data_IF_496954896320
#
_entry.id   IF_496954896320
#
_cell.length_a   1.000
_cell.length_b   1.000
_cell.length_c   1.000
_cell.angle_alpha   90.00
_cell.angle_beta   90.00
_cell.angle_gamma   90.00
#
_symmetry.space_group_name_H-M   'P 1'
#
loop_
_entity.id
_entity.type
_entity.pdbx_description
1 polymer ?
#
# COMPACT_ATOMS: atom_id res chain seq x y z
N UNK A 1 -33.32 -17.65 6.30
CA UNK A 1 -33.20 -15.79 6.44
C UNK A 1 -32.04 -15.61 6.40
N UNK A 2 -31.50 -15.01 5.41
CA UNK A 2 -30.24 -14.65 5.21
C UNK A 2 -30.10 -13.41 6.10
N UNK A 3 -29.71 -12.79 6.70
CA UNK A 3 -29.38 -11.20 7.35
C UNK A 3 -28.25 -10.69 7.43
N UNK A 4 -27.51 -11.00 6.44
CA UNK A 4 -26.44 -10.08 5.92
C UNK A 4 -26.45 -10.29 4.62
N UNK A 5 -25.99 -9.41 3.63
CA UNK A 5 -25.68 -8.81 2.55
C UNK A 5 -23.76 -9.03 2.31
N UNK A 6 -23.85 -9.94 1.33
CA UNK A 6 -21.90 -9.90 0.80
C UNK A 6 -21.71 -9.42 -0.40
N UNK A 7 -20.63 -8.88 -0.49
CA UNK A 7 -20.38 -7.71 -1.73
C UNK A 7 -19.75 -9.29 -2.77
N UNK A 8 -20.57 -9.17 -3.93
CA UNK A 8 -20.30 -10.24 -5.20
C UNK A 8 -18.88 -9.89 -5.53
N UNK A 9 -18.27 -10.72 -5.03
CA UNK A 9 -16.82 -10.22 -5.93
C UNK A 9 -16.16 -11.43 -7.03
N UNK A 10 -16.12 -11.13 -8.26
CA UNK A 10 -15.81 -12.22 -9.21
C UNK A 10 -14.14 -12.33 -8.98
N UNK A 11 -13.35 -13.59 -9.51
CA UNK A 11 -12.28 -13.26 -9.49
C UNK A 11 -11.21 -12.57 -11.05
N UNK A 12 -10.56 -11.82 -10.98
CA UNK A 12 -9.82 -11.02 -11.87
C UNK A 12 -8.88 -12.38 -12.86
N UNK A 13 -9.04 -11.96 -14.07
CA UNK A 13 -8.09 -13.16 -15.03
C UNK A 13 -6.96 -12.76 -14.74
N UNK A 14 -6.06 -11.71 -14.04
CA UNK A 14 -4.56 -11.77 -14.29
C UNK A 14 -3.72 -11.61 -12.89
N UNK A 15 -4.14 -13.36 -12.21
CA UNK A 15 -4.13 -13.28 -11.09
C UNK A 15 -2.34 -13.49 -10.36
N UNK A 16 -2.67 -13.54 -9.08
CA UNK A 16 -1.25 -12.79 -8.64
C UNK A 16 -0.76 -14.18 -8.42
N UNK A 17 0.78 -14.37 -8.22
CA UNK A 17 1.44 -15.71 -7.92
C UNK A 17 2.69 -15.72 -7.32
N UNK A 18 3.64 -16.48 -7.39
CA UNK A 18 4.86 -16.65 -6.23
C UNK A 18 6.17 -15.78 -7.66
N UNK A 19 5.40 -15.69 -9.24
CA UNK A 19 6.49 -15.11 -10.11
C UNK A 19 5.92 -13.65 -10.43
N UNK A 20 5.16 -12.98 -9.50
CA UNK A 20 4.59 -11.91 -9.54
C UNK A 20 5.31 -10.96 -9.06
N UNK A 21 5.84 -9.82 -9.67
CA UNK A 21 6.08 -8.88 -8.68
C UNK A 21 5.30 -7.68 -8.21
N UNK A 22 4.93 -7.08 -7.02
CA UNK A 22 4.15 -6.47 -6.78
C UNK A 22 4.52 -4.91 -5.99
N UNK A 23 4.12 -3.82 -6.81
CA UNK A 23 4.83 -2.58 -5.58
C UNK A 23 3.11 -2.18 -5.55
N UNK A 24 3.14 -1.69 -4.17
CA UNK A 24 2.02 -1.08 -3.36
C UNK A 24 2.44 0.44 -2.91
N UNK A 25 1.41 0.93 -3.57
CA UNK A 25 1.74 2.63 -2.84
C UNK A 25 0.20 3.18 -1.84
N UNK A 26 0.43 3.72 -1.44
CA UNK A 26 -0.89 4.50 -0.62
C UNK A 26 -0.75 4.61 0.94
N UNK A 27 -1.98 4.46 1.19
CA UNK A 27 -2.17 5.06 2.67
C UNK A 27 -1.49 3.45 3.85
N UNK A 28 -1.69 3.95 4.98
CA UNK A 28 -1.01 2.83 6.25
C UNK A 28 -2.14 1.50 5.58
N UNK A 29 -3.28 1.46 5.38
CA UNK A 29 -3.95 0.20 4.92
C UNK A 29 -2.77 -0.12 3.49
N UNK A 30 -2.67 0.34 2.91
CA UNK A 30 -1.25 -0.14 1.96
C UNK A 30 -0.38 -1.50 2.87
N UNK A 31 -0.14 -0.85 3.83
CA UNK A 31 0.75 -1.81 4.53
C UNK A 31 0.70 -2.67 4.94
N UNK A 32 -0.98 -3.04 5.50
CA UNK A 32 -1.48 -3.83 6.12
C UNK A 32 -1.60 -5.02 4.71
N UNK A 33 -2.16 -4.93 3.99
CA UNK A 33 -1.76 -5.66 3.01
C UNK A 33 -1.00 -6.00 2.46
N UNK A 34 0.27 -5.78 2.54
CA UNK A 34 1.65 -5.89 2.15
C UNK A 34 2.29 -6.59 3.16
N UNK A 35 1.93 -6.56 4.58
CA UNK A 35 2.43 -7.33 5.69
C UNK A 35 1.78 -8.67 5.46
N UNK A 36 0.87 -8.84 4.74
CA UNK A 36 0.04 -10.37 4.58
C UNK A 36 0.79 -10.84 3.24
N UNK A 37 0.87 -9.84 2.19
CA UNK A 37 1.80 -10.72 0.46
C UNK A 37 3.16 -11.10 1.34
N UNK A 38 4.09 -10.56 2.38
CA UNK A 38 5.01 -10.59 3.19
C UNK A 38 5.24 -11.81 3.84
N UNK A 39 3.52 -11.90 4.93
CA UNK A 39 3.96 -12.65 5.49
C UNK A 39 3.54 -14.41 4.41
N UNK A 40 3.08 -14.17 3.58
CA UNK A 40 2.76 -15.09 2.51
C UNK A 40 4.29 -15.66 1.90
N UNK A 41 5.35 -14.50 1.76
CA UNK A 41 6.67 -14.53 1.17
C UNK A 41 6.20 -14.46 -0.31
N UNK A 42 5.21 -13.66 -1.08
CA UNK A 42 4.65 -12.73 -2.16
C UNK A 42 6.01 -11.73 -2.58
N UNK A 43 6.52 -11.75 -3.89
CA UNK A 43 7.54 -10.86 -4.24
C UNK A 43 6.55 -9.45 -4.36
N UNK A 44 6.99 -8.45 -2.87
CA UNK A 44 6.02 -7.42 -3.05
C UNK A 44 6.85 -5.88 -2.02
N UNK A 45 6.78 -5.23 -2.62
CA UNK A 45 7.46 -3.59 -2.27
C UNK A 45 6.64 -2.52 -1.60
N UNK A 46 6.15 -2.21 -0.74
CA UNK A 46 5.54 -1.32 -0.01
C UNK A 46 6.17 0.36 0.22
N UNK A 47 5.33 1.44 -0.25
CA UNK A 47 5.76 2.96 0.30
C UNK A 47 7.13 3.28 0.15
N UNK A 48 7.88 2.97 -0.99
CA UNK A 48 9.12 3.08 -1.02
C UNK A 48 9.15 4.63 -0.50
N UNK A 49 8.43 6.28 -0.13
CA UNK A 49 8.97 7.22 -0.15
C UNK A 49 7.98 7.26 0.95
N UNK A 50 7.46 6.48 1.91
CA UNK A 50 6.87 6.01 2.84
C UNK A 50 5.18 6.66 2.25
N UNK A 51 4.25 6.80 3.37
CA UNK A 51 2.84 6.41 3.28
C UNK A 51 2.76 8.34 2.43
N UNK A 52 1.88 7.95 1.52
CA UNK A 52 1.87 8.55 0.24
C UNK A 52 0.25 8.59 -0.38
N UNK A 53 -1.08 9.15 0.40
CA UNK A 53 -2.32 8.71 0.54
C UNK A 53 -3.13 9.45 -0.30
N UNK A 54 -3.17 10.62 -0.88
CA UNK A 54 -3.24 11.57 -1.95
C UNK A 54 -3.31 11.47 -3.20
N UNK A 55 -4.14 11.90 -4.23
CA UNK A 55 -3.81 11.51 -6.11
C UNK A 55 -2.89 12.25 -6.35
N UNK A 56 -2.46 13.54 -5.53
CA UNK A 56 -1.45 14.69 -6.50
C UNK A 56 -0.23 13.78 -5.78
N UNK A 57 -0.20 13.78 -3.95
CA UNK A 57 1.04 13.02 -3.80
C UNK A 57 2.03 11.93 -4.51
N UNK A 58 0.88 11.14 -4.65
CA UNK A 58 1.10 9.90 -5.71
C UNK A 58 1.23 10.14 -7.62
N UNK A 59 0.62 11.36 -8.02
CA UNK A 59 0.97 11.49 -9.39
C UNK A 59 2.93 12.06 -9.14
N UNK A 60 3.00 13.46 -8.27
CA UNK A 60 4.30 13.71 -8.04
C UNK A 60 5.77 12.66 -7.76
N UNK A 61 4.75 11.58 -6.84
CA UNK A 61 5.93 10.75 -6.77
C UNK A 61 6.52 9.85 -8.09
N UNK A 62 5.29 9.29 -8.59
CA UNK A 62 5.54 8.51 -10.15
C UNK A 62 6.10 9.35 -10.88
N UNK A 63 5.85 10.55 -11.31
CA UNK A 63 6.24 11.98 -11.77
C UNK A 63 7.84 12.08 -11.76
N UNK A 64 8.26 11.90 -10.52
CA UNK A 64 9.46 12.09 -9.99
C UNK A 64 10.74 10.69 -10.07
N UNK A 65 9.82 10.33 -9.93
CA UNK A 65 10.46 8.60 -9.80
C UNK A 65 10.80 8.48 -11.77
N UNK A 66 9.65 8.05 -12.69
CA UNK A 66 10.00 8.05 -13.71
C UNK A 66 10.76 9.25 -15.03
N UNK A 67 10.87 10.70 -14.07
CA UNK A 67 11.83 11.57 -14.94
C UNK A 67 13.12 11.38 -13.70
N UNK A 68 13.18 10.37 -12.73
CA UNK A 68 15.01 10.25 -12.27
C UNK A 68 15.15 11.69 -11.69
N UNK A 69 14.17 12.33 -10.74
CA UNK A 69 14.39 13.66 -10.18
C UNK A 69 15.65 12.99 -9.39
N UNK A 70 16.97 14.52 -9.18
CA UNK A 70 17.59 14.71 -8.27
C UNK A 70 17.43 15.62 -7.94
N UNK A 71 17.47 15.16 -6.17
CA UNK A 71 17.13 15.50 -5.42
C UNK A 71 19.00 16.72 -4.87
N UNK A 72 18.55 18.02 -4.47
CA UNK A 72 19.28 18.62 -3.85
C UNK A 72 18.96 19.59 -2.81
N UNK A 73 19.68 20.16 -2.02
CA UNK A 73 19.76 20.80 -1.00
C UNK A 73 18.57 21.64 -0.58
N UNK A 74 18.30 22.17 -2.45
CA UNK A 74 16.36 23.22 -1.83
C UNK A 74 15.39 22.22 -1.48
N UNK A 75 15.30 21.46 -2.19
CA UNK A 75 14.36 20.05 -1.71
C UNK A 75 14.00 19.44 -0.52
N UNK A 76 15.10 19.75 0.60
CA UNK A 76 15.28 19.27 1.49
C UNK A 76 15.08 20.47 2.84
N UNK A 77 14.81 20.12 3.86
CA UNK A 77 15.14 21.13 4.94
C UNK A 77 15.03 21.33 6.63
N UNK A 78 15.69 21.45 7.14
CA UNK A 78 15.83 21.18 9.08
C UNK A 78 14.65 21.44 9.61
N UNK A 79 13.89 20.66 10.09
CA UNK A 79 13.07 20.76 11.67
C UNK A 79 13.39 19.45 12.91
N UNK A 80 13.12 20.28 13.77
CA UNK A 80 12.25 19.22 15.00
C UNK A 80 14.06 18.17 14.78
N UNK A 81 15.41 18.58 14.53
CA UNK A 81 17.04 17.81 14.48
C UNK A 81 16.63 17.02 13.65
N UNK A 82 16.03 16.67 12.63
CA UNK A 82 16.27 16.23 11.35
C UNK A 82 15.80 16.82 10.07
N UNK A 83 16.03 16.15 8.94
CA UNK A 83 16.23 16.96 7.42
C UNK A 83 15.09 16.15 6.95
N UNK A 84 14.20 16.37 6.26
CA UNK A 84 13.07 16.42 5.85
C UNK A 84 13.20 17.18 4.54
N UNK A 85 11.98 16.17 3.42
CA UNK A 85 11.53 16.63 2.14
C UNK A 85 9.93 16.33 1.90
N UNK A 86 9.57 17.28 1.34
CA UNK A 86 7.98 17.85 1.17
C UNK A 86 7.30 16.35 0.00
N UNK A 87 7.99 15.40 -0.49
CA UNK A 87 8.06 14.62 -1.72
C UNK A 87 7.69 13.26 -0.82
N UNK A 88 8.33 13.25 0.36
CA UNK A 88 8.80 11.74 1.13
C UNK A 88 7.84 12.06 2.60
N UNK A 89 6.91 10.87 2.95
CA UNK A 89 6.66 10.55 4.39
C UNK A 89 7.84 10.66 5.41
N UNK A 90 7.95 10.79 6.09
CA UNK A 90 8.37 11.19 7.84
C UNK A 90 9.30 9.76 8.05
N UNK A 91 9.05 8.81 7.80
CA UNK A 91 10.05 7.50 7.94
C UNK A 91 11.74 7.38 6.84
N UNK A 92 11.27 8.65 5.84
CA UNK A 92 12.45 8.89 5.27
C UNK A 92 13.34 9.69 5.96
N UNK A 93 12.95 10.21 6.47
CA UNK A 93 13.19 11.70 7.40
C UNK A 93 14.47 11.15 7.94
N UNK A 94 16.02 11.81 7.89
CA UNK A 94 17.49 11.47 8.40
C UNK A 94 17.98 12.33 9.82
N UNK A 95 18.95 12.58 10.29
CA UNK A 95 19.64 13.41 10.85
C UNK A 95 20.88 13.73 10.38
N UNK A 96 20.91 13.38 8.91
CA UNK A 96 21.77 14.65 8.16
C UNK A 96 21.62 14.91 6.55
N UNK A 97 21.78 15.93 6.35
CA UNK A 97 21.68 15.97 4.61
C UNK A 97 21.58 14.89 3.68
N UNK A 98 22.77 15.24 3.28
CA UNK A 98 23.38 13.86 2.77
C UNK A 98 22.87 12.60 2.64
N UNK A 99 22.76 12.09 3.97
CA UNK A 99 22.18 11.14 4.38
C UNK A 99 20.63 10.95 3.41
N UNK A 100 19.73 11.77 3.78
CA UNK A 100 18.75 12.51 3.20
C UNK A 100 18.35 12.34 1.67
N UNK A 101 19.38 12.88 0.92
CA UNK A 101 19.78 13.19 -0.02
C UNK A 101 20.38 11.82 -0.83
N UNK A 102 20.85 11.00 -0.11
CA UNK A 102 21.04 9.62 -0.39
C UNK A 102 20.39 8.51 -0.40
N UNK A 103 19.23 8.63 0.20
CA UNK A 103 18.09 7.90 0.87
C UNK A 103 17.18 7.96 -0.54
N UNK A 104 16.98 9.89 -0.58
CA UNK A 104 15.69 10.10 -1.93
C UNK A 104 16.36 9.44 -3.25
N UNK A 105 17.68 9.35 -3.81
CA UNK A 105 18.26 8.67 -4.83
C UNK A 105 17.99 7.93 -4.61
N UNK A 106 18.42 6.86 -4.01
CA UNK A 106 18.12 5.56 -3.74
C UNK A 106 17.37 4.72 -3.95
N UNK A 107 15.77 5.64 -3.49
CA UNK A 107 14.68 5.03 -3.36
C UNK A 107 13.98 5.78 -5.06
N UNK A 108 14.40 7.06 -5.43
CA UNK A 108 13.93 7.16 -6.93
C UNK A 108 14.54 5.86 -8.03
N UNK A 109 15.61 5.66 -7.67
CA UNK A 109 16.57 4.73 -8.58
C UNK A 109 15.60 3.21 -8.61
N UNK A 110 15.42 2.64 -6.75
CA UNK A 110 15.04 1.40 -6.73
C UNK A 110 13.60 1.17 -7.70
N UNK A 111 12.70 2.63 -6.96
CA UNK A 111 11.08 2.48 -7.50
C UNK A 111 10.71 2.93 -9.00
N UNK A 112 11.77 3.27 -9.33
CA UNK A 112 12.33 3.43 -10.93
C UNK A 112 12.18 1.72 -11.41
N UNK A 113 13.03 0.89 -11.48
CA UNK A 113 13.11 -0.21 -11.48
C UNK A 113 11.93 -0.94 -11.24
N UNK A 114 11.53 -0.99 -9.77
CA UNK A 114 10.22 -1.38 -9.35
C UNK A 114 9.14 -0.98 -10.63
N UNK A 115 8.78 -0.25 -10.50
CA UNK A 115 7.49 0.02 -12.06
C UNK A 115 8.11 -0.51 -13.07
N UNK A 116 8.80 -0.27 -13.98
CA UNK A 116 9.64 -1.28 -15.05
C UNK A 116 9.25 -2.89 -15.04
N UNK A 117 9.32 -3.13 -13.42
CA UNK A 117 9.56 -4.69 -13.59
C UNK A 117 8.21 -5.21 -13.34
N UNK A 118 6.86 -4.27 -12.36
CA UNK A 118 6.14 -4.95 -11.61
C UNK A 118 4.99 -5.60 -12.63
N UNK A 119 4.60 -6.53 -12.37
CA UNK A 119 3.02 -7.14 -12.67
C UNK A 119 1.98 -6.74 -12.19
N UNK A 120 1.80 -5.85 -10.56
CA UNK A 120 0.75 -5.53 -10.52
C UNK A 120 1.41 -4.25 -9.44
N UNK A 121 0.88 -3.04 -9.83
CA UNK A 121 0.81 -1.90 -8.81
C UNK A 121 -0.82 -1.75 -8.40
N UNK A 122 -0.57 -1.62 -7.05
CA UNK A 122 -1.95 -1.16 -6.08
C UNK A 122 -1.55 -0.38 -5.84
N UNK A 123 -2.66 0.66 -5.87
CA UNK A 123 -2.75 2.52 -5.21
C UNK A 123 -3.91 2.30 -4.32
N UNK A 124 -4.10 2.45 -3.03
CA UNK A 124 -4.68 2.88 -2.20
C UNK A 124 -4.61 3.90 -1.64
N UNK A 125 -5.75 5.09 -2.03
CA UNK A 125 -6.10 6.06 -1.86
C UNK A 125 -6.52 6.59 -0.48
N UNK A 126 -6.35 7.48 0.06
CA UNK A 126 -6.76 8.00 1.40
C UNK A 126 -8.00 9.15 1.32
N UNK A 127 -7.12 9.85 1.25
CA UNK A 127 -8.14 11.11 0.54
C UNK A 127 -7.84 11.93 -0.17
N UNK A 128 -8.66 12.63 -0.68
CA UNK A 128 -9.29 13.63 -1.96
C UNK A 128 -8.52 14.89 -1.37
N UNK A 129 -8.52 15.67 0.46
CA UNK A 129 -7.63 16.69 0.78
C UNK A 129 -6.08 16.33 0.63
N UNK A 130 -5.41 17.43 0.41
CA UNK A 130 -4.22 18.29 -0.14
C UNK A 130 -4.13 18.91 0.99
N UNK A 131 -2.47 19.74 1.25
CA UNK A 131 -1.65 20.16 0.99
C UNK A 131 -1.58 21.34 0.97
N UNK A 132 -1.29 22.50 0.49
CA UNK A 132 -0.50 23.51 -0.13
C UNK A 132 0.38 24.57 0.45
N UNK A 133 1.88 23.98 0.32
CA UNK A 133 2.51 25.41 1.33
C UNK A 133 2.39 26.62 0.87
N UNK A 134 1.90 27.26 1.19
CA UNK A 134 1.58 29.10 0.98
C UNK A 134 3.19 29.94 0.56
N UNK A 135 3.96 29.26 1.01
CA UNK A 135 5.05 30.26 0.92
C UNK A 135 5.65 29.84 -1.00
N UNK A 136 5.60 28.74 -0.77
CA UNK A 136 5.94 28.27 -2.31
C UNK A 136 4.99 27.87 -3.20
N UNK A 137 3.63 27.43 -3.25
CA UNK A 137 2.32 27.21 -3.76
C UNK A 137 2.22 25.74 -4.39
N UNK A 138 3.07 25.20 -3.63
CA UNK A 138 3.61 23.96 -3.83
C UNK A 138 2.99 22.69 -3.20
N UNK A 139 1.83 21.74 -3.46
CA UNK A 139 1.03 20.72 -3.35
C UNK A 139 1.95 19.78 -2.50
N UNK A 140 2.12 19.33 -0.97
CA UNK A 140 2.96 18.74 -0.18
C UNK A 140 3.07 16.86 0.02
N UNK A 141 3.39 16.70 -0.32
CA UNK A 141 3.50 14.92 -0.03
C UNK A 141 2.81 14.69 1.92
N UNK A 142 3.71 15.37 2.53
CA UNK A 142 3.88 15.12 3.88
C UNK A 142 4.33 17.03 4.71
N UNK A 143 3.30 17.27 5.62
CA UNK A 143 3.63 18.27 6.51
C UNK A 143 4.71 18.35 7.28
N UNK A 144 5.41 17.24 7.32
CA UNK A 144 6.42 17.15 8.62
C UNK A 144 6.09 17.80 10.11
N UNK A 145 4.75 17.82 10.62
CA UNK A 145 4.56 18.36 11.87
C UNK A 145 4.85 20.07 11.61
N UNK A 146 5.17 20.50 10.62
CA UNK A 146 4.66 22.04 10.11
C UNK A 146 4.18 22.49 10.54
N UNK A 147 3.71 23.90 11.53
CA UNK A 147 2.40 24.47 11.89
C UNK A 147 1.30 24.46 10.59
N UNK A 148 0.41 23.81 10.77
CA UNK A 148 -0.89 23.69 9.81
C UNK A 148 -1.31 25.44 9.20
N UNK A 149 -1.29 26.43 10.13
CA UNK A 149 -1.37 27.89 9.32
C UNK A 149 0.19 28.30 8.24
N UNK A 150 0.47 27.44 7.54
CA UNK A 150 1.71 27.45 6.88
C UNK A 150 1.19 26.67 5.56
N UNK A 151 0.03 26.08 6.17
CA UNK A 151 -0.72 25.48 4.30
C UNK A 151 -2.03 25.82 4.32
N UNK A 152 -2.65 26.05 3.07
CA UNK A 152 -3.66 25.72 2.37
C UNK A 152 -4.64 24.61 2.27
N UNK A 153 -5.26 24.02 3.01
CA UNK A 153 -6.29 22.63 3.01
C UNK A 153 -6.88 22.64 1.31
N UNK A 154 -7.30 21.94 1.11
CA UNK A 154 -7.68 22.30 -0.50
C UNK A 154 -8.77 20.49 -0.42
N UNK A 155 -9.86 20.65 -0.88
CA UNK A 155 -10.85 19.16 -1.33
C UNK A 155 -10.78 19.34 -2.79
N UNK A 156 -9.85 18.44 -3.23
CA UNK A 156 -9.96 17.77 -4.78
C UNK A 156 -11.30 17.61 -5.12
N UNK A 157 -11.78 18.52 -6.27
CA UNK A 157 -12.75 17.44 -7.12
C UNK A 157 -12.42 16.57 -7.92
N UNK A 158 -13.77 15.67 -8.16
CA UNK A 158 -13.59 14.59 -8.84
C UNK A 158 -12.74 14.89 -10.10
N UNK A 159 -12.89 15.85 -10.87
CA UNK A 159 -12.11 15.86 -12.26
C UNK A 159 -10.69 15.76 -12.57
N UNK A 160 -10.08 16.97 -11.04
CA UNK A 160 -8.59 16.93 -10.84
C UNK A 160 -8.57 15.49 -10.17
N UNK A 161 -8.90 15.14 -9.45
CA UNK A 161 -8.49 13.24 -9.03
C UNK A 161 -8.42 12.64 -10.37
N UNK A 162 -9.47 12.71 -11.02
CA UNK A 162 -9.54 11.91 -12.67
C UNK A 162 -8.03 12.00 -13.02
N UNK A 163 -8.26 13.56 -13.25
CA UNK A 163 -6.55 13.78 -14.73
C UNK A 163 -5.59 12.97 -13.74
N UNK A 164 -5.66 13.31 -12.42
CA UNK A 164 -4.07 13.22 -11.30
C UNK A 164 -4.25 11.24 -11.62
N UNK A 165 -5.24 10.28 -11.61
CA UNK A 165 -5.17 9.05 -11.69
C UNK A 165 -4.93 8.65 -12.86
N UNK A 166 -5.19 9.20 -14.33
CA UNK A 166 -5.21 9.42 -15.75
C UNK A 166 -3.51 9.53 -15.98
N UNK A 167 -3.13 10.06 -15.67
CA UNK A 167 -1.59 10.78 -16.05
C UNK A 167 -0.42 9.73 -14.39
N UNK A 168 -1.19 9.58 -13.78
CA UNK A 168 -0.18 8.02 -13.02
C UNK A 168 -0.66 6.99 -13.99
N UNK A 169 -1.96 6.59 -14.60
CA UNK A 169 -1.94 5.60 -15.30
C UNK A 169 -0.95 5.46 -16.84
N UNK A 170 -1.17 6.95 -17.20
CA UNK A 170 -0.40 6.95 -18.45
C UNK A 170 1.21 7.15 -18.71
N UNK A 171 1.95 7.90 -17.21
CA UNK A 171 3.42 7.96 -17.05
C UNK A 171 3.70 5.78 -16.87
N UNK A 172 3.15 5.29 -15.98
CA UNK A 172 3.16 3.81 -15.43
C UNK A 172 3.35 3.24 -16.58
N UNK A 173 2.54 3.33 -17.53
CA UNK A 173 2.02 2.00 -18.45
C UNK A 173 3.07 2.72 -19.87
N UNK A 174 3.81 3.60 -20.37
CA UNK A 174 4.54 4.16 -20.89
C UNK A 174 5.97 3.73 -20.51
N UNK A 175 6.22 3.23 -19.39
CA UNK A 175 7.57 2.55 -18.75
C UNK A 175 7.01 1.16 -18.59
N UNK A 176 5.89 0.83 -18.40
CA UNK A 176 5.58 -0.94 -18.65
C UNK A 176 4.01 -0.70 -18.94
N UNK A 177 3.96 -1.18 -20.15
CA UNK A 177 2.39 -1.66 -20.58
C UNK A 177 1.98 -3.05 -20.37
N UNK A 178 2.84 -3.62 -19.66
CA UNK A 178 1.80 -5.27 -19.22
C UNK A 178 0.94 -4.81 -17.97
N UNK A 179 1.91 -4.06 -16.93
CA UNK A 179 1.57 -3.78 -15.87
C UNK A 179 -0.08 -3.81 -16.02
N UNK A 180 -0.61 -4.50 -14.38
CA UNK A 180 -1.96 -4.17 -13.77
C UNK A 180 -2.03 -3.19 -12.72
N UNK A 181 -3.16 -2.34 -12.59
CA UNK A 181 -2.59 -1.66 -11.89
C UNK A 181 -4.14 -1.42 -11.14
N UNK A 182 -4.29 -1.69 -10.43
CA UNK A 182 -5.28 -1.65 -8.87
C UNK A 182 -5.60 -0.43 -8.33
N UNK A 183 -6.38 -0.19 -8.25
CA UNK A 183 -7.15 0.87 -7.40
C UNK A 183 -7.98 0.34 -6.49
N UNK A 184 -7.80 0.83 -4.86
CA UNK A 184 -8.69 0.69 -3.68
C UNK A 184 -8.55 2.16 -2.60
N UNK A 185 -10.09 1.85 -2.29
CA UNK A 185 -10.18 3.06 -1.45
C UNK A 185 -9.58 3.12 0.08
N UNK A 186 -8.78 3.51 0.45
CA UNK A 186 -8.68 2.72 1.72
C UNK A 186 -10.04 3.14 2.76
N UNK A 187 -9.97 2.03 3.32
CA UNK A 187 -11.09 1.82 4.43
C UNK A 187 -11.03 2.68 6.38
N UNK A 188 -9.77 3.43 6.30
CA UNK A 188 -9.25 3.96 7.04
C UNK A 188 -9.90 5.58 7.39
N UNK A 189 -10.45 5.96 8.44
CA UNK A 189 -11.44 7.36 8.44
C UNK A 189 -10.63 8.41 8.68
N UNK A 190 -10.64 9.68 7.80
CA UNK A 190 -9.77 10.85 8.06
C UNK A 190 -10.53 12.00 8.91
N UNK A 191 -10.60 11.35 10.05
CA UNK A 191 -11.79 12.08 10.76
C UNK A 191 -11.30 13.74 11.09
N UNK A 192 -9.95 14.23 11.12
CA UNK A 192 -9.53 15.38 11.94
C UNK A 192 -10.09 15.88 11.42
N UNK A 193 -10.48 15.91 9.70
CA UNK A 193 -11.62 16.62 8.89
C UNK A 193 -13.24 16.80 9.15
N UNK A 194 -13.68 16.03 9.86
CA UNK A 194 -15.36 15.40 10.56
C UNK A 194 -15.70 14.54 9.52
N UNK A 195 -16.66 13.60 10.19
CA UNK A 195 -17.24 12.92 9.58
C UNK A 195 -17.99 13.14 8.19
N UNK A 196 -18.43 14.35 7.56
CA UNK A 196 -19.20 15.19 6.75
C UNK A 196 -17.70 14.93 5.73
N UNK A 197 -17.16 15.56 5.81
CA UNK A 197 -15.70 15.94 4.97
C UNK A 197 -14.96 14.73 4.45
N UNK A 198 -15.07 13.76 5.52
CA UNK A 198 -14.50 12.36 5.09
C UNK A 198 -15.07 11.84 3.80
N UNK A 199 -16.34 11.91 4.57
CA UNK A 199 -17.61 10.74 3.55
C UNK A 199 -17.50 11.66 2.24
N UNK A 200 -17.45 13.06 2.06
CA UNK A 200 -17.50 14.03 1.08
C UNK A 200 -15.84 13.40 0.13
N UNK A 201 -14.48 12.89 0.91
CA UNK A 201 -13.15 13.44 0.59
C UNK A 201 -13.44 11.54 -0.39
N UNK A 202 -14.13 10.72 0.77
CA UNK A 202 -13.98 9.66 0.11
C UNK A 202 -15.42 9.05 -1.08
N UNK A 203 -16.13 10.14 -1.29
CA UNK A 203 -17.06 9.97 -2.47
C UNK A 203 -16.41 10.24 -3.57
N UNK A 204 -15.62 11.21 -3.72
CA UNK A 204 -14.74 12.25 -4.92
C UNK A 204 -14.08 11.16 -5.05
N UNK A 205 -12.84 10.37 -4.49
CA UNK A 205 -12.48 9.49 -4.66
C UNK A 205 -13.27 8.16 -5.58
N UNK A 206 -13.84 7.58 -4.95
CA UNK A 206 -15.06 6.55 -5.56
C UNK A 206 -15.53 7.24 -6.75
N UNK A 207 -15.77 8.19 -7.45
CA UNK A 207 -16.04 8.32 -8.17
C UNK A 207 -15.06 8.56 -9.31
N UNK A 208 -13.74 9.35 -8.92
CA UNK A 208 -12.79 9.67 -9.93
C UNK A 208 -12.37 7.94 -10.59
N UNK A 209 -12.36 6.95 -9.63
CA UNK A 209 -11.65 5.80 -9.81
C UNK A 209 -12.28 5.04 -10.84
N UNK A 210 -13.68 5.14 -10.15
CA UNK A 210 -14.72 4.70 -11.10
C UNK A 210 -14.78 4.76 -12.81
N UNK A 211 -14.54 5.99 -13.21
CA UNK A 211 -14.58 7.20 -14.76
C UNK A 211 -13.43 6.50 -15.20
N UNK A 212 -12.15 6.12 -14.33
CA UNK A 212 -10.76 5.65 -15.19
C UNK A 212 -10.94 3.64 -15.22
N UNK A 213 -11.61 3.36 -14.40
CA UNK A 213 -11.85 1.89 -14.37
C UNK A 213 -12.21 1.40 -15.77
N UNK A 214 -11.01 0.57 -16.14
CA UNK A 214 -11.26 -0.45 -17.53
C UNK A 214 -10.28 -1.35 -17.96
N UNK A 215 -11.19 -2.91 -17.11
CA UNK A 215 -10.49 -3.93 -17.18
C UNK A 215 -9.67 -4.12 -18.71
N UNK A 216 -9.92 -3.60 -19.74
CA UNK A 216 -9.41 -3.79 -21.33
C UNK A 216 -8.25 -3.13 -21.42
N UNK A 217 -8.09 -1.57 -20.79
CA UNK A 217 -6.85 -1.25 -20.08
C UNK A 217 -6.12 -2.03 -19.02
N UNK A 218 -6.18 -3.00 -18.24
CA UNK A 218 -5.76 -3.51 -17.37
C UNK A 218 -5.76 -2.41 -15.95
N UNK A 219 -6.82 -1.33 -15.86
CA UNK A 219 -7.36 -0.81 -14.79
C UNK A 219 -8.29 -1.40 -14.14
N UNK A 220 -8.22 -1.52 -12.55
CA UNK A 220 -8.89 -2.06 -11.93
C UNK A 220 -9.37 -1.92 -10.25
N UNK A 221 -10.51 -2.03 -9.81
CA UNK A 221 -10.94 -1.36 -8.90
C UNK A 221 -11.18 -2.60 -7.64
N UNK A 222 -10.64 -2.55 -6.85
CA UNK A 222 -10.70 -3.34 -5.66
C UNK A 222 -11.32 -2.66 -4.36
N UNK A 223 -12.55 -3.43 -3.74
CA UNK A 223 -13.56 -2.67 -2.94
C UNK A 223 -13.11 -2.59 -1.47
N UNK A 224 -12.39 -2.35 -0.89
CA UNK A 224 -11.66 -2.63 0.37
C UNK A 224 -12.36 -1.66 1.14
N UNK A 225 -12.97 -0.32 0.80
CA UNK A 225 -13.76 0.77 1.36
C UNK A 225 -15.32 0.30 1.68
N UNK A 226 -15.86 -0.23 0.72
CA UNK A 226 -17.22 -0.51 0.39
C UNK A 226 -17.03 -2.29 1.76
N UNK A 227 -16.23 -3.43 1.28
CA UNK A 227 -15.67 -4.35 2.29
C UNK A 227 -15.97 -3.63 3.76
N UNK A 228 -15.38 -2.75 3.91
CA UNK A 228 -15.26 -1.99 5.39
C UNK A 228 -16.63 -2.02 5.89
N UNK A 229 -17.42 -0.90 4.88
CA UNK A 229 -18.35 0.14 5.44
C UNK A 229 -20.02 -0.52 4.87
N UNK A 230 -20.25 -1.22 4.22
CA UNK A 230 -21.68 -2.21 4.17
C UNK A 230 -20.83 -3.43 4.41
N UNK A 231 -20.19 -4.45 3.88
CA UNK A 231 -19.79 -6.07 4.42
C UNK A 231 -19.53 -5.95 6.04
N UNK A 232 -18.75 -5.24 6.76
CA UNK A 232 -18.60 -5.22 8.62
C UNK A 232 -19.39 -4.24 9.06
N UNK A 233 -19.43 -3.26 8.62
CA UNK A 233 -20.39 -2.22 8.78
C UNK A 233 -20.32 -1.78 10.43
N UNK A 234 -19.71 -2.64 11.32
CA UNK A 234 -20.10 -2.08 12.47
C UNK A 234 -18.76 -1.93 13.96
N UNK A 235 -18.62 -1.04 14.47
CA UNK A 235 -17.56 -0.45 15.41
C UNK A 235 -16.59 -1.67 16.00
N UNK A 236 -17.15 -2.80 16.12
CA UNK A 236 -16.54 -3.79 16.37
C UNK A 236 -15.48 -4.46 15.39
N UNK A 237 -15.28 -3.67 14.20
CA UNK A 237 -14.21 -3.95 13.53
C UNK A 237 -13.20 -2.55 13.29
N UNK A 238 -13.50 -2.22 14.15
CA UNK A 238 -12.49 -1.24 14.00
C UNK A 238 -11.42 -0.93 15.60
N UNK A 239 -10.32 -0.57 15.34
CA UNK A 239 -9.10 -0.68 16.53
C UNK A 239 -9.82 0.40 18.05
N UNK A 240 -9.45 0.52 18.85
CA UNK A 240 -9.53 1.41 20.03
C UNK A 240 -9.79 3.16 19.56
N UNK A 241 -9.49 3.09 18.27
CA UNK A 241 -9.62 4.41 17.87
C UNK A 241 -10.50 4.74 17.07
N UNK A 242 -11.44 3.70 17.24
CA UNK A 242 -12.54 3.90 15.96
C UNK A 242 -11.86 4.55 14.29
N UNK A 243 -10.90 4.80 14.17
CA UNK A 243 -10.42 5.17 13.29
C UNK A 243 -10.31 4.30 11.91
N UNK A 244 -9.00 3.30 12.53
CA UNK A 244 -8.25 2.19 11.65
C UNK A 244 -9.15 0.73 11.85
N UNK A 245 -8.88 -0.17 10.36
CA UNK A 245 -9.56 -1.09 10.65
C UNK A 245 -8.50 -2.10 11.53
N UNK A 246 -9.34 -3.06 12.52
CA UNK A 246 -8.66 -4.16 13.61
C UNK A 246 -7.88 -5.02 12.62
N UNK A 247 -7.62 -5.89 13.15
CA UNK A 247 -6.72 -6.93 12.61
C UNK A 247 -8.23 -8.14 12.18
N UNK A 248 -9.05 -8.31 12.91
CA UNK A 248 -10.38 -9.26 12.15
C UNK A 248 -10.54 -8.36 10.43
N UNK A 249 -10.42 -6.95 10.70
CA UNK A 249 -11.66 -6.48 9.68
C UNK A 249 -10.17 -6.61 8.29
N UNK A 250 -9.39 -6.27 8.65
CA UNK A 250 -8.23 -7.18 7.83
C UNK A 250 -7.55 -8.39 7.40
N UNK A 251 -7.99 -8.89 8.43
CA UNK A 251 -7.55 -10.24 7.96
C UNK A 251 -9.15 -10.81 6.98
N UNK A 252 -9.98 -10.39 7.15
CA UNK A 252 -11.60 -10.54 6.03
C UNK A 252 -11.44 -9.39 4.60
N UNK A 253 -11.06 -8.73 5.18
CA UNK A 253 -10.77 -7.81 3.79
C UNK A 253 -9.64 -8.36 2.77
N UNK A 254 -8.37 -8.97 3.22
CA UNK A 254 -7.07 -9.71 2.77
C UNK A 254 -8.00 -11.19 2.50
N UNK A 255 -8.66 -12.10 2.86
CA UNK A 255 -9.21 -12.70 2.59
C UNK A 255 -10.31 -13.25 0.90
N UNK A 256 -10.89 -11.53 1.14
CA UNK A 256 -11.60 -11.12 -0.06
C UNK A 256 -10.75 -10.59 -1.28
N UNK A 257 -9.42 -9.90 -1.02
CA UNK A 257 -8.40 -9.75 -1.66
C UNK A 257 -7.56 -11.65 -2.32
N UNK A 258 -7.40 -12.20 -1.83
CA UNK A 258 -7.31 -13.55 -1.94
C UNK A 258 -8.46 -14.04 -2.91
N UNK A 259 -9.63 -14.23 -2.43
CA UNK A 259 -10.70 -14.68 -3.55
C UNK A 259 -10.44 -13.77 -4.82
N UNK A 260 -9.97 -12.47 -5.28
CA UNK A 260 -10.63 -11.46 -5.91
C UNK A 260 -8.94 -12.30 -6.78
N UNK A 261 -7.75 -11.59 -6.28
CA UNK A 261 -6.61 -11.49 -6.90
C UNK A 261 -5.31 -12.74 -6.66
N UNK A 262 -5.40 -13.55 -5.96
CA UNK A 262 -4.54 -14.50 -5.92
C UNK A 262 -5.12 -15.89 -6.39
N UNK A 263 -4.05 -16.35 -7.62
CA UNK A 263 -3.86 -18.09 -7.90
C UNK A 263 -4.20 -18.95 -7.07
N UNK A 264 -5.05 -19.52 -7.35
CA UNK A 264 -5.75 -20.82 -6.39
C UNK A 264 -4.44 -22.26 -6.67
N UNK A 265 -3.28 -21.90 -7.40
CA UNK A 265 -2.38 -22.59 -7.56
C UNK A 265 -1.36 -22.32 -6.26
N UNK A 266 -1.58 -21.38 -5.58
CA UNK A 266 -0.63 -20.93 -4.88
C UNK A 266 -1.48 -21.27 -3.45
N UNK A 267 -2.04 -21.92 -3.17
CA UNK A 267 -2.96 -22.42 -1.74
C UNK A 267 -2.04 -23.23 -1.04
N UNK A 268 -1.71 -24.27 -1.47
CA UNK A 268 -0.80 -25.07 -1.20
C UNK A 268 0.69 -24.44 -0.35
N UNK A 269 1.09 -23.75 -1.69
CA UNK A 269 2.81 -23.10 -1.14
C UNK A 269 2.15 -22.41 0.46
N UNK A 270 1.22 -21.43 0.39
CA UNK A 270 0.74 -20.37 1.48
C UNK A 270 0.61 -21.18 2.58
N UNK A 271 -0.11 -22.74 2.30
CA UNK A 271 -0.43 -23.38 3.64
C UNK A 271 1.12 -23.69 4.29
N UNK A 272 1.87 -24.44 3.52
CA UNK A 272 3.45 -24.48 3.95
C UNK A 272 4.13 -23.51 4.44
N UNK A 273 4.11 -22.24 3.83
CA UNK A 273 4.49 -21.32 4.58
C UNK A 273 4.22 -20.32 5.72
N UNK A 274 2.46 -21.16 5.78
CA UNK A 274 2.32 -20.27 7.19
C UNK A 274 2.16 -21.53 7.88
N UNK A 275 2.39 -22.67 7.50
CA UNK A 275 2.68 -23.93 9.03
C UNK A 275 4.65 -23.98 9.50
N UNK A 276 5.44 -23.13 8.60
CA UNK A 276 6.59 -22.29 9.11
C UNK A 276 6.53 -21.34 9.86
N UNK A 277 5.88 -19.91 9.47
CA UNK A 277 6.06 -18.73 10.45
C UNK A 277 5.50 -19.17 11.55
N UNK A 278 4.17 -19.98 11.55
CA UNK A 278 3.43 -20.13 12.88
C UNK A 278 4.79 -21.07 13.52
N UNK A 279 5.23 -22.35 12.99
CA UNK A 279 6.47 -22.92 13.89
C UNK A 279 7.56 -22.14 14.23
N UNK A 280 7.92 -21.29 13.45
CA UNK A 280 9.40 -20.16 14.03
C UNK A 280 8.71 -19.02 15.15
N UNK A 281 7.71 -18.72 15.15
CA UNK A 281 6.95 -18.32 16.20
C UNK A 281 6.89 -19.15 17.55
N UNK A 282 6.64 -20.12 17.43
CA UNK A 282 6.01 -20.95 18.40
C UNK A 282 7.61 -20.88 19.64
N UNK A 283 6.75 -20.86 20.57
CA UNK A 283 7.83 -20.32 21.96
C UNK A 283 7.55 -21.58 22.62
N UNK A 284 8.59 -22.75 22.63
CA UNK A 284 8.34 -24.12 23.44
C UNK A 284 8.46 -23.92 25.23
N UNK A 285 7.84 -24.55 25.55
CA UNK A 285 8.16 -24.53 27.39
C UNK A 285 9.77 -24.87 27.52
N UNK A 286 10.64 -25.91 26.44
CA UNK A 286 11.37 -26.54 26.73
C UNK A 286 12.33 -26.67 25.36
N UNK A 287 13.25 -25.80 25.42
CA UNK A 287 14.10 -25.20 24.16
C UNK A 287 14.93 -26.74 24.07
N UNK A 288 15.45 -27.25 24.86
CA UNK A 288 16.04 -28.62 24.92
C UNK A 288 15.71 -29.94 24.62
N UNK A 289 14.42 -29.62 24.71
CA UNK A 289 13.77 -31.37 24.34
C UNK A 289 14.23 -31.86 23.40
N UNK A 290 14.23 -32.86 22.90
CA UNK A 290 14.43 -33.78 21.80
C UNK A 290 13.11 -33.73 20.93
N UNK A 291 11.83 -33.29 21.53
CA UNK A 291 10.95 -33.53 20.60
C UNK A 291 10.79 -31.98 20.06
N UNK A 292 11.64 -30.43 20.39
CA UNK A 292 11.25 -29.57 20.31
C UNK A 292 12.50 -29.41 18.59
N UNK A 293 13.87 -30.03 19.34
CA UNK A 293 14.87 -30.21 18.54
C UNK A 293 14.21 -30.70 17.56
N UNK A 294 13.62 -32.17 17.62
CA UNK A 294 13.26 -32.78 16.49
C UNK A 294 12.05 -31.63 14.97
N UNK A 295 11.03 -31.03 16.12
CA UNK A 295 10.02 -30.05 15.18
C UNK A 295 11.05 -29.12 14.41
N UNK A 296 12.10 -28.30 15.12
CA UNK A 296 13.08 -27.43 14.27
C UNK A 296 13.42 -27.80 13.23
N UNK A 297 14.10 -29.13 13.32
CA UNK A 297 14.76 -29.83 12.16
C UNK A 297 13.69 -30.40 10.72
N UNK A 298 12.21 -30.30 11.56
CA UNK A 298 11.22 -30.81 10.89
C UNK A 298 10.70 -29.54 9.66
N UNK A 299 11.02 -28.08 10.56
CA UNK A 299 10.78 -27.06 9.95
C UNK A 299 11.55 -26.93 8.92
N UNK A 300 13.23 -26.60 9.74
CA UNK A 300 14.39 -26.34 8.42
C UNK A 300 13.66 -27.03 7.09
N UNK A 301 13.53 -28.38 7.15
CA UNK A 301 13.23 -29.08 6.10
C UNK A 301 12.54 -28.53 4.81
N UNK A 302 11.52 -28.35 5.53
CA UNK A 302 10.44 -27.39 4.93
C UNK A 302 10.68 -26.00 4.49
N UNK A 303 11.43 -25.62 4.93
CA UNK A 303 12.22 -24.10 4.31
C UNK A 303 12.95 -24.43 3.14
N UNK A 304 13.96 -25.62 3.47
CA UNK A 304 15.09 -25.79 2.44
C UNK A 304 14.03 -26.63 0.99
N UNK A 305 12.79 -27.49 1.37
CA UNK A 305 11.92 -27.57 0.34
C UNK A 305 11.44 -26.50 -0.49
N UNK A 306 10.90 -25.33 0.95
CA UNK A 306 10.38 -24.33 -0.52
C UNK A 306 11.19 -23.55 -0.84
N UNK A 307 12.23 -23.19 -0.76
CA UNK A 307 13.77 -22.65 -1.26
C UNK A 307 14.18 -22.72 -2.38
N UNK A 308 14.01 -24.37 -2.79
CA UNK A 308 14.46 -25.22 -3.93
C UNK A 308 13.47 -25.51 -4.71
N UNK A 309 11.91 -26.05 -4.41
CA UNK A 309 11.32 -25.91 -5.65
C UNK A 309 10.26 -24.47 -5.88
N UNK A 310 10.67 -23.68 -5.24
CA UNK A 310 9.76 -22.38 -5.68
C UNK A 310 10.74 -21.54 -5.24
N UNK A 311 11.95 -20.96 -5.02
CA UNK A 311 12.72 -19.67 -4.79
C UNK A 311 12.23 -18.80 -3.34
N UNK A 312 11.56 -19.30 -2.83
CA UNK A 312 10.74 -18.78 -1.30
C UNK A 312 12.07 -18.84 -0.15
N UNK A 313 12.05 -17.42 0.14
CA UNK A 313 13.31 -17.46 1.49
C UNK A 313 12.34 -17.16 2.79
N UNK A 314 12.53 -17.99 3.78
CA UNK A 314 11.58 -17.97 4.72
C UNK A 314 12.78 -17.53 6.03
#
# INVERSE_FOLDING_TARGET
>A
MNFRTNIQLQKERNQIDYTSKLMLIGSCFSENIYKKLDYFKFNAVSNPFGILFNPIAIESLITNVINQKEYTEKDVFFLNERWHCFDAHSDLSAVSQAELLQNLTTEINSTNQQIATSTHLIITLGTSFIYRLIETDSIVGNCHKIPQKKFLKELLSVDEITASLENICTLVKDVNPIINIIFTVSPVRHLKDGFVENSQSKAHLLAAIHQITDKRNKLYYFPSYEIMQDDLREYRFYNSDMVHPNETAINYIWEQFQHVWIDEKTVTIQKEVDTIQKGLAHKPFNSNSDQHKKFIADLEKKREDLQNNYNIKL
#
